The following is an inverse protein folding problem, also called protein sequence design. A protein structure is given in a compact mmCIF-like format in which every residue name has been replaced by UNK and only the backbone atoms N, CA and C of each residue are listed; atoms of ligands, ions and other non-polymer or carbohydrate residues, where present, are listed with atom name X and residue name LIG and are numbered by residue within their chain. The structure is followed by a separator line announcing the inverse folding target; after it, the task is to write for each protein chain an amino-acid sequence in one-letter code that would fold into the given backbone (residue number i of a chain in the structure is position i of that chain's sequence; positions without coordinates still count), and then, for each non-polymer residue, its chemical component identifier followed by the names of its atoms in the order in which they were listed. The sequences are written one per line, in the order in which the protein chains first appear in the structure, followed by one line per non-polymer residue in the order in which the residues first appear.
data_IF_724934205776
#
_entry.id   IF_724934205776
#
_cell.length_a   1.000
_cell.length_b   1.000
_cell.length_c   1.000
_cell.angle_alpha   90.00
_cell.angle_beta   90.00
_cell.angle_gamma   90.00
#
_symmetry.space_group_name_H-M   'P 1'
#
loop_
_entity.id
_entity.type
_entity.pdbx_description
1 polymer ?
#
# COMPACT_ATOMS: atom_id res chain seq x y z
N UNK A 1 -28.46 -42.41 64.04
CA UNK A 1 -27.91 -41.30 64.70
C UNK A 1 -26.78 -40.83 63.72
N UNK A 2 -25.96 -39.51 64.06
CA UNK A 2 -24.91 -39.08 62.97
C UNK A 2 -23.63 -40.41 62.68
N UNK A 3 -22.60 -39.46 61.68
CA UNK A 3 -22.04 -38.75 61.16
C UNK A 3 -21.47 -39.26 60.11
N UNK A 4 -21.12 -38.64 59.23
CA UNK A 4 -20.32 -37.63 58.57
C UNK A 4 -18.87 -37.88 58.33
N UNK A 5 -18.24 -37.98 57.22
CA UNK A 5 -17.11 -37.75 56.21
C UNK A 5 -15.77 -38.69 56.57
N UNK A 6 -14.95 -38.84 55.68
CA UNK A 6 -13.98 -37.80 55.12
C UNK A 6 -13.24 -38.72 53.70
N UNK A 7 -13.18 -38.60 52.61
CA UNK A 7 -12.27 -38.31 52.30
C UNK A 7 -10.92 -39.68 51.48
N UNK A 8 -10.62 -39.28 50.44
CA UNK A 8 -9.10 -39.48 49.93
C UNK A 8 -8.95 -40.57 48.73
N UNK A 9 -8.85 -40.41 47.62
CA UNK A 9 -7.96 -40.36 46.46
C UNK A 9 -6.40 -41.34 46.41
N UNK A 10 -6.35 -42.07 45.37
CA UNK A 10 -5.44 -42.86 44.38
C UNK A 10 -4.79 -44.05 45.04
N UNK A 11 -4.27 -44.83 44.54
CA UNK A 11 -3.65 -44.80 43.04
C UNK A 11 -3.70 -46.24 42.28
N UNK A 12 -3.59 -46.18 40.91
CA UNK A 12 -2.89 -46.84 40.08
C UNK A 12 -2.66 -48.38 39.77
N UNK A 13 -3.55 -48.98 38.75
CA UNK A 13 -2.86 -50.20 37.69
C UNK A 13 -1.86 -51.59 38.64
N UNK A 14 -2.85 -52.56 37.80
CA UNK A 14 -1.97 -53.62 37.36
C UNK A 14 -3.27 -54.36 36.71
N UNK A 15 -2.86 -55.09 35.53
CA UNK A 15 -1.82 -55.50 34.99
C UNK A 15 -2.56 -56.37 33.71
N UNK A 16 -2.42 -56.72 32.47
CA UNK A 16 -2.37 -57.17 31.24
C UNK A 16 -2.79 -58.65 31.22
N UNK A 17 -3.86 -59.02 30.36
CA UNK A 17 -3.58 -60.01 29.89
C UNK A 17 -4.14 -59.70 28.15
N UNK A 18 -3.09 -59.71 27.51
CA UNK A 18 -2.86 -59.71 25.81
C UNK A 18 -4.29 -60.40 25.12
N UNK A 19 -4.90 -59.87 24.25
CA UNK A 19 -3.94 -60.19 22.96
C UNK A 19 -4.98 -60.16 21.40
N UNK A 20 -4.34 -59.69 20.82
CA UNK A 20 -4.39 -59.64 19.23
C UNK A 20 -5.74 -58.27 18.59
N UNK A 21 -5.35 -57.11 19.24
CA UNK A 21 -6.23 -55.89 18.22
C UNK A 21 -5.73 -54.34 18.26
N UNK A 22 -4.02 -54.57 18.79
CA UNK A 22 -3.22 -53.45 19.01
C UNK A 22 -1.98 -53.12 18.23
N UNK A 23 -1.88 -53.75 16.47
CA UNK A 23 -0.71 -53.55 15.75
C UNK A 23 -1.06 -53.17 14.30
N UNK A 24 -2.75 -52.41 14.47
CA UNK A 24 -3.09 -52.15 12.81
C UNK A 24 -3.81 -50.68 13.30
N UNK A 25 -4.25 -50.39 14.36
CA UNK A 25 -4.66 -49.21 14.72
C UNK A 25 -3.51 -47.88 15.34
N UNK A 26 -2.73 -48.08 15.78
CA UNK A 26 -1.12 -47.30 16.11
C UNK A 26 -0.63 -46.54 14.89
N UNK A 27 -0.39 -48.19 13.51
CA UNK A 27 0.38 -47.52 12.04
C UNK A 27 -0.45 -46.97 11.96
N UNK A 28 -1.78 -47.22 11.37
CA UNK A 28 -3.05 -46.73 10.84
C UNK A 28 -2.82 -44.82 11.34
N UNK A 29 -2.51 -44.59 12.88
CA UNK A 29 -3.49 -43.53 13.31
C UNK A 29 -2.18 -42.80 12.88
N UNK A 30 -1.24 -43.15 13.23
CA UNK A 30 0.22 -42.66 13.05
C UNK A 30 0.32 -42.35 11.61
N UNK A 31 0.41 -42.73 10.90
CA UNK A 31 -0.09 -42.65 9.00
C UNK A 31 -1.06 -41.81 8.76
N UNK A 32 -2.26 -41.81 9.28
CA UNK A 32 -2.70 -40.77 8.95
C UNK A 32 -2.63 -39.30 9.59
N UNK A 33 -1.98 -39.17 10.87
CA UNK A 33 -1.72 -38.26 11.47
C UNK A 33 -0.63 -37.25 10.31
N UNK A 34 0.04 -38.43 10.33
CA UNK A 34 1.21 -37.95 9.38
C UNK A 34 0.69 -37.30 8.20
N UNK A 35 -0.04 -38.42 7.27
CA UNK A 35 -0.63 -37.88 5.65
C UNK A 35 -1.24 -36.87 6.16
N UNK A 36 -2.30 -36.62 7.32
CA UNK A 36 -3.36 -35.31 7.69
C UNK A 36 -2.54 -34.14 7.74
N UNK A 37 -1.21 -34.16 8.11
CA UNK A 37 -0.24 -32.92 8.67
C UNK A 37 0.79 -32.83 7.25
N UNK A 38 1.08 -33.60 6.61
CA UNK A 38 1.62 -33.06 4.90
C UNK A 38 0.39 -32.78 4.05
N UNK A 39 -0.54 -33.67 4.27
CA UNK A 39 -1.67 -32.90 3.56
C UNK A 39 -2.36 -31.28 3.35
N UNK A 40 -2.15 -30.82 4.97
CA UNK A 40 -2.17 -29.55 5.49
C UNK A 40 -1.09 -28.27 5.20
N UNK A 41 0.37 -29.14 5.45
CA UNK A 41 1.53 -28.43 4.69
C UNK A 41 1.89 -28.13 3.45
N UNK A 42 1.18 -29.17 2.69
CA UNK A 42 1.13 -29.06 1.05
C UNK A 42 0.39 -27.68 0.58
N UNK A 43 -0.49 -27.55 1.07
CA UNK A 43 -1.96 -26.54 0.75
C UNK A 43 -1.49 -25.40 1.42
N UNK A 44 -0.78 -24.63 2.06
CA UNK A 44 -1.11 -23.07 2.47
C UNK A 44 -0.52 -22.22 1.09
N UNK A 45 -1.34 -21.33 1.03
CA UNK A 45 -1.13 -20.67 -0.20
C UNK A 45 -0.54 -18.91 0.67
N UNK A 46 0.63 -18.82 0.35
CA UNK A 46 1.83 -18.07 1.53
C UNK A 46 2.18 -16.85 0.73
N UNK A 47 1.71 -15.60 1.05
CA UNK A 47 2.63 -14.27 0.29
C UNK A 47 3.90 -14.30 0.82
N UNK A 48 5.00 -14.01 -0.42
CA UNK A 48 6.35 -13.84 0.06
C UNK A 48 7.09 -12.00 -0.35
N UNK A 49 6.15 -11.60 -0.81
CA UNK A 49 6.33 -9.91 -0.59
C UNK A 49 5.04 -8.87 -1.20
N UNK A 50 5.02 -7.84 -0.93
CA UNK A 50 4.66 -7.12 -1.14
C UNK A 50 4.76 -5.51 -2.00
N UNK A 51 4.56 -5.20 -2.89
CA UNK A 51 4.46 -4.18 -3.96
C UNK A 51 3.84 -3.24 -4.37
N UNK A 52 4.10 -1.94 -4.27
CA UNK A 52 3.24 -0.99 -5.21
C UNK A 52 3.89 -1.84 -7.05
N UNK A 53 2.47 -1.71 -7.59
CA UNK A 53 2.49 -2.20 -9.00
C UNK A 53 1.89 -0.39 -9.92
N UNK A 54 1.38 0.22 -8.96
CA UNK A 54 1.03 1.62 -9.21
C UNK A 54 0.93 2.10 -8.36
N UNK A 55 0.60 3.32 -7.75
CA UNK A 55 0.59 4.31 -6.94
C UNK A 55 -0.34 4.14 -5.36
N UNK A 56 -1.27 3.61 -5.71
CA UNK A 56 -2.49 3.56 -4.89
C UNK A 56 -2.98 1.92 -4.98
N UNK A 57 -2.09 1.08 -6.34
CA UNK A 57 -2.26 -0.23 -5.91
C UNK A 57 -0.93 -1.15 -5.66
N UNK A 58 -1.58 -1.68 -4.20
CA UNK A 58 -0.51 -3.21 -3.96
C UNK A 58 -0.56 -4.16 -4.46
N UNK A 59 0.43 -4.43 -4.67
CA UNK A 59 0.28 -6.45 -4.83
C UNK A 59 0.89 -7.10 -4.16
N UNK A 60 0.46 -8.06 -3.47
CA UNK A 60 0.44 -8.94 -2.39
C UNK A 60 0.90 -10.21 -3.24
N UNK A 61 2.33 -10.83 -3.85
CA UNK A 61 3.10 -11.50 -4.63
C UNK A 61 2.54 -13.00 -3.65
N UNK A 62 2.12 -14.10 -3.96
CA UNK A 62 2.09 -15.31 -4.01
C UNK A 62 3.52 -15.96 -4.13
N UNK A 63 4.22 -16.77 -2.86
CA UNK A 63 5.05 -17.40 -2.94
C UNK A 63 5.80 -18.28 -3.78
N UNK A 64 4.46 -19.24 -3.98
CA UNK A 64 3.94 -19.87 -5.20
C UNK A 64 2.92 -19.59 -6.04
N UNK A 65 3.15 -19.85 -7.27
CA UNK A 65 2.24 -19.49 -8.36
C UNK A 65 1.14 -20.58 -7.87
N UNK A 66 -0.13 -20.48 -8.32
CA UNK A 66 -0.71 -21.66 -8.14
C UNK A 66 -2.24 -21.80 -9.75
N UNK A 67 -1.96 -23.03 -10.22
CA UNK A 67 -2.80 -23.12 -11.56
C UNK A 67 -3.84 -22.45 -11.41
N UNK A 68 -4.37 -21.51 -12.31
CA UNK A 68 -5.67 -21.26 -13.03
C UNK A 68 -6.66 -22.37 -13.37
N UNK A 69 -6.25 -22.98 -13.76
CA UNK A 69 -6.65 -24.05 -14.69
C UNK A 69 -7.18 -25.06 -13.56
N UNK A 70 -6.30 -25.55 -12.60
CA UNK A 70 -6.79 -26.31 -11.42
C UNK A 70 -7.45 -26.07 -10.57
N UNK A 71 -7.43 -24.56 -10.30
CA UNK A 71 -7.74 -23.83 -8.79
C UNK A 71 -8.25 -22.79 -8.95
N UNK A 72 -9.35 -22.86 -8.56
CA UNK A 72 -9.60 -21.01 -7.97
C UNK A 72 -9.53 -20.10 -7.21
N UNK A 73 -8.78 -19.22 -6.99
CA UNK A 73 -8.28 -18.30 -5.74
C UNK A 73 -8.87 -17.18 -5.53
N UNK A 74 -9.50 -16.97 -4.59
CA UNK A 74 -10.06 -15.23 -3.82
C UNK A 74 -9.62 -14.87 -2.62
N UNK A 75 -9.15 -14.01 -2.59
CA UNK A 75 -9.03 -13.25 -1.22
C UNK A 75 -9.87 -12.29 -0.68
N UNK A 76 -10.91 -12.56 0.22
CA UNK A 76 -12.16 -12.38 0.57
C UNK A 76 -12.20 -12.49 2.36
N UNK A 77 -13.22 -11.62 3.05
CA UNK A 77 -13.53 -12.23 4.39
C UNK A 77 -14.66 -12.87 4.45
N UNK A 78 -15.00 -13.81 5.39
CA UNK A 78 -15.92 -15.34 5.59
C UNK A 78 -17.07 -14.58 4.57
N UNK A 79 -17.43 -13.55 4.39
CA UNK A 79 -18.39 -13.37 3.01
C UNK A 79 -18.56 -13.44 1.96
N UNK A 80 -16.83 -14.07 1.43
CA UNK A 80 -16.90 -14.59 0.23
C UNK A 80 -16.99 -13.53 -0.92
N UNK A 81 -16.50 -12.58 -0.69
CA UNK A 81 -16.53 -11.42 -1.57
C UNK A 81 -15.26 -11.12 -1.42
N UNK A 82 -14.41 -10.40 -3.03
CA UNK A 82 -13.59 -10.49 -3.04
C UNK A 82 -13.10 -9.40 -2.54
N UNK A 83 -12.12 -8.87 -1.69
CA UNK A 83 -11.49 -7.45 -1.57
C UNK A 83 -9.85 -7.01 -2.08
N UNK A 84 -9.98 -8.48 -2.49
CA UNK A 84 -8.45 -7.92 -3.51
C UNK A 84 -8.78 -8.63 -5.24
N UNK A 85 -8.01 -7.86 -6.30
CA UNK A 85 -8.04 -8.57 -7.40
C UNK A 85 -7.11 -9.76 -7.80
N UNK A 86 -7.38 -10.72 -8.21
CA UNK A 86 -6.88 -12.28 -8.10
C UNK A 86 -5.76 -11.71 -9.63
N UNK A 87 -4.54 -11.62 -9.68
CA UNK A 87 -3.50 -11.64 -10.43
C UNK A 87 -2.93 -12.79 -11.44
N UNK A 88 -3.08 -13.21 -12.32
CA UNK A 88 -2.96 -14.16 -13.46
C UNK A 88 -2.07 -13.68 -14.15
N UNK A 89 -0.85 -14.63 -14.44
CA UNK A 89 0.11 -14.74 -15.11
C UNK A 89 0.46 -16.09 -15.69
N UNK A 90 0.56 -16.02 -17.18
CA UNK A 90 0.85 -17.09 -17.75
C UNK A 90 0.16 -18.70 -17.25
N UNK A 91 -1.29 -18.41 -16.93
CA UNK A 91 -2.66 -19.35 -16.57
C UNK A 91 -2.04 -19.76 -15.10
N UNK A 92 -1.54 -19.07 -14.48
CA UNK A 92 -1.12 -19.33 -12.68
C UNK A 92 -1.52 -17.78 -12.16
N UNK A 93 -1.89 -18.09 -11.01
CA UNK A 93 -2.47 -16.99 -10.31
C UNK A 93 -1.04 -16.61 -9.37
N UNK A 94 -0.18 -15.36 -9.46
CA UNK A 94 0.90 -15.08 -8.58
C UNK A 94 0.37 -13.57 -8.31
N UNK A 95 -0.56 -13.60 -7.60
CA UNK A 95 -0.51 -12.48 -6.39
C UNK A 95 -2.29 -12.05 -7.03
N UNK A 96 -2.49 -11.11 -5.18
CA UNK A 96 -3.28 -10.39 -5.41
C UNK A 96 -3.38 -8.89 -5.69
N UNK A 97 -3.96 -7.68 -6.47
CA UNK A 97 -3.76 -6.95 -5.95
C UNK A 97 -4.98 -6.00 -5.26
N UNK A 98 -4.41 -5.36 -4.50
CA UNK A 98 -5.56 -4.13 -3.65
C UNK A 98 -4.99 -3.08 -4.14
N UNK A 99 -6.71 -2.48 -4.75
CA UNK A 99 -7.02 -0.73 -4.69
C UNK A 99 -7.38 -0.07 -3.42
N UNK A 100 -6.00 0.17 -2.84
CA UNK A 100 -5.52 0.89 -1.71
C UNK A 100 -6.66 2.06 -1.23
N UNK A 101 -7.23 3.11 -2.20
CA UNK A 101 -7.76 3.76 -2.33
C UNK A 101 -9.67 3.81 -1.98
N UNK A 102 -9.70 2.10 -2.80
CA UNK A 102 -11.26 2.09 -2.52
C UNK A 102 -11.51 1.08 -1.42
N UNK A 103 -10.25 0.85 -1.16
CA UNK A 103 -10.14 0.37 0.51
C UNK A 103 -10.42 0.97 1.95
N UNK A 104 -9.43 2.50 1.51
CA UNK A 104 -9.40 3.24 2.55
C UNK A 104 -10.86 4.37 3.01
N UNK A 105 -11.36 4.10 1.14
CA UNK A 105 -12.88 5.18 1.26
C UNK A 105 -13.82 3.84 1.79
N UNK A 106 -14.00 2.99 1.92
CA UNK A 106 -14.79 1.96 2.50
C UNK A 106 -14.70 1.51 4.06
N UNK A 107 -13.53 1.49 4.70
CA UNK A 107 -12.94 1.32 5.30
C UNK A 107 -11.90 2.79 6.09
N UNK A 108 -12.56 3.48 6.27
CA UNK A 108 -12.01 4.78 6.43
C UNK A 108 -10.96 5.29 7.87
N UNK A 109 -11.72 3.94 8.75
CA UNK A 109 -10.39 4.67 10.16
C UNK A 109 -9.36 3.51 10.18
N UNK A 110 -8.33 3.45 11.02
CA UNK A 110 -7.32 2.60 11.30
C UNK A 110 -7.83 1.45 11.85
N UNK A 111 -9.36 1.65 12.59
CA UNK A 111 -9.36 0.45 13.33
C UNK A 111 -10.59 -0.36 12.43
N UNK A 112 -10.91 0.44 11.30
CA UNK A 112 -12.17 -0.94 10.30
C UNK A 112 -10.50 -1.36 9.50
N UNK A 113 -9.77 -0.84 9.32
CA UNK A 113 -8.85 -1.36 8.05
C UNK A 113 -8.06 -2.58 9.06
N UNK A 114 -7.68 -2.32 10.48
CA UNK A 114 -7.16 -3.34 11.36
C UNK A 114 -8.14 -4.49 11.50
N UNK A 115 -9.62 -4.24 11.53
CA UNK A 115 -10.48 -5.73 11.31
C UNK A 115 -10.90 -6.26 9.76
N UNK A 116 -10.80 -5.41 9.29
CA UNK A 116 -10.83 -5.70 7.62
C UNK A 116 -9.89 -7.02 7.34
N UNK A 117 -8.04 -6.13 8.08
CA UNK A 117 -7.28 -7.07 7.75
C UNK A 117 -7.49 -8.35 8.41
N UNK A 118 -7.38 -8.38 9.29
CA UNK A 118 -7.54 -9.26 10.58
C UNK A 118 -8.81 -10.45 10.47
N UNK A 119 -9.70 -9.76 9.46
CA UNK A 119 -10.51 -10.75 8.75
C UNK A 119 -10.22 -11.34 7.10
N UNK A 120 -9.10 -11.26 6.70
CA UNK A 120 -8.80 -11.64 5.65
C UNK A 120 -8.52 -13.19 5.49
N UNK A 121 -8.75 -14.07 4.60
CA UNK A 121 -8.33 -15.08 4.01
C UNK A 121 -8.01 -15.42 2.70
N UNK A 122 -6.97 -15.99 2.33
CA UNK A 122 -7.03 -16.55 1.09
C UNK A 122 -7.72 -18.48 0.88
N UNK A 123 -8.83 -18.21 -0.27
CA UNK A 123 -9.49 -18.92 0.00
C UNK A 123 -8.85 -19.92 -1.64
N UNK A 124 -8.97 -20.98 -1.47
CA UNK A 124 -8.41 -21.75 -2.72
C UNK A 124 -9.05 -22.98 -2.74
N UNK A 125 -10.03 -23.31 -3.86
CA UNK A 125 -11.41 -23.83 -4.10
C UNK A 125 -10.61 -24.46 -5.43
N UNK A 126 -10.92 -26.21 -5.38
CA UNK A 126 -9.96 -26.99 -6.38
C UNK A 126 -11.12 -27.03 -7.66
N UNK A 127 -10.85 -27.38 -8.98
CA UNK A 127 -11.97 -27.23 -10.00
C UNK A 127 -12.13 -28.85 -10.75
N UNK A 128 -11.29 -29.38 -10.42
CA UNK A 128 -11.20 -30.81 -10.74
C UNK A 128 -11.76 -32.18 -10.35
N UNK A 129 -12.11 -32.10 -9.15
CA UNK A 129 -12.30 -32.92 -7.64
C UNK A 129 -12.71 -32.39 -6.58
N UNK A 130 -13.59 -33.48 -6.14
CA UNK A 130 -14.34 -32.86 -4.77
C UNK A 130 -13.70 -32.15 -3.38
N UNK A 131 -12.72 -31.76 -3.37
CA UNK A 131 -12.06 -30.97 -2.54
C UNK A 131 -12.49 -30.21 -1.64
N UNK A 132 -12.64 -30.24 -0.25
CA UNK A 132 -13.02 -28.99 0.25
C UNK A 132 -12.17 -27.76 0.38
N UNK A 133 -12.60 -26.40 0.42
CA UNK A 133 -12.09 -25.51 -0.03
C UNK A 133 -10.95 -25.62 1.37
N UNK A 134 -10.03 -24.63 0.95
CA UNK A 134 -8.72 -24.47 1.82
C UNK A 134 -8.76 -23.03 1.86
N UNK A 135 -8.91 -22.43 3.30
CA UNK A 135 -8.72 -21.06 3.52
C UNK A 135 -7.18 -21.02 4.87
N UNK A 136 -6.55 -19.78 4.19
CA UNK A 136 -5.25 -19.55 4.58
C UNK A 136 -5.73 -18.47 5.14
N UNK A 137 -4.78 -18.08 6.67
CA UNK A 137 -5.20 -16.82 6.93
C UNK A 137 -3.99 -15.82 6.28
N UNK A 138 -4.59 -14.74 5.92
CA UNK A 138 -3.99 -13.90 5.52
C UNK A 138 -2.80 -13.18 6.33
N UNK A 139 -1.55 -13.10 6.92
CA UNK A 139 -0.93 -12.89 7.90
C UNK A 139 0.51 -11.97 7.65
N UNK A 140 0.75 -11.52 6.61
CA UNK A 140 1.86 -10.73 5.69
C UNK A 140 1.92 -9.56 6.55
N UNK A 141 2.68 -8.93 7.54
CA UNK A 141 2.67 -7.50 8.27
C UNK A 141 2.96 -6.32 7.51
N UNK A 142 3.61 -6.29 6.24
CA UNK A 142 4.06 -5.34 5.13
C UNK A 142 2.71 -4.71 4.82
N UNK A 143 1.87 -5.66 3.99
CA UNK A 143 0.41 -5.27 3.82
C UNK A 143 -0.21 -4.77 4.67
N UNK A 144 -0.40 -4.99 6.15
CA UNK A 144 -0.70 -4.73 7.11
C UNK A 144 -0.35 -3.05 7.58
N UNK A 145 1.06 -3.45 7.46
CA UNK A 145 1.12 -1.98 7.80
C UNK A 145 1.02 -0.95 6.61
N UNK A 146 1.19 -1.64 5.23
CA UNK A 146 0.58 -0.67 4.02
C UNK A 146 -0.96 0.11 4.23
N UNK A 147 -1.39 -0.91 4.54
CA UNK A 147 -3.69 -0.69 4.80
C UNK A 147 -3.57 0.13 6.01
N UNK A 148 -2.94 0.23 6.67
CA UNK A 148 -3.15 0.89 7.77
C UNK A 148 -2.41 2.23 8.29
N UNK A 149 -1.69 2.67 7.21
CA UNK A 149 -1.09 4.12 7.00
C UNK A 149 -1.37 4.78 5.55
N UNK A 150 -2.11 4.25 5.01
CA UNK A 150 -2.70 4.46 3.52
C UNK A 150 -3.57 5.58 3.88
N UNK A 151 -3.30 6.83 3.04
CA UNK A 151 -4.50 7.66 3.16
C UNK A 151 -4.99 7.77 1.58
N UNK A 152 -6.04 8.35 1.42
CA UNK A 152 -6.59 8.60 0.48
C UNK A 152 -5.70 9.37 -0.47
N UNK A 153 -5.22 8.75 -2.15
CA UNK A 153 -4.68 9.58 -2.81
C UNK A 153 -5.86 10.05 -3.82
N UNK A 154 -6.15 9.58 -4.35
CA UNK A 154 -7.87 9.42 -5.38
C UNK A 154 -6.65 9.33 -6.78
N UNK A 155 -7.69 9.59 -7.88
CA UNK A 155 -7.34 9.63 -8.96
C UNK A 155 -6.20 10.79 -9.54
N UNK A 156 -5.43 11.02 -10.53
CA UNK A 156 -5.10 11.95 -10.97
C UNK A 156 -5.83 12.33 -12.00
N UNK A 157 -5.97 13.77 -11.59
CA UNK A 157 -6.87 14.75 -12.68
C UNK A 157 -6.26 14.91 -13.78
N UNK A 158 -7.41 14.92 -14.89
CA UNK A 158 -7.04 14.81 -15.93
C UNK A 158 -6.01 15.89 -16.95
N UNK A 159 -5.64 15.37 -18.16
CA UNK A 159 -4.69 16.80 -18.16
C UNK A 159 -5.77 18.15 -18.79
N UNK A 160 -5.08 19.29 -17.88
CA UNK A 160 -5.83 20.74 -18.06
C UNK A 160 -6.97 20.88 -17.14
N UNK A 161 -6.79 19.70 -16.05
CA UNK A 161 -7.77 20.50 -15.26
C UNK A 161 -6.97 20.66 -14.06
N UNK A 162 -7.30 21.96 -13.78
CA UNK A 162 -5.99 22.81 -12.41
C UNK A 162 -6.59 22.26 -11.25
N UNK A 163 -5.95 21.34 -10.13
CA UNK A 163 -6.20 21.66 -9.23
C UNK A 163 -5.51 22.54 -7.79
N UNK A 164 -5.81 22.34 -6.75
CA UNK A 164 -5.29 23.04 -5.56
C UNK A 164 -3.94 21.99 -5.33
N UNK A 165 -3.10 22.72 -5.24
CA UNK A 165 -1.90 21.42 -4.63
C UNK A 165 -1.51 21.68 -2.76
N UNK A 166 -1.89 20.50 -2.12
CA UNK A 166 -2.01 20.35 -0.85
C UNK A 166 -0.50 20.18 0.14
N UNK A 167 0.14 19.48 -0.77
CA UNK A 167 2.13 19.38 -0.62
C UNK A 167 3.27 19.89 -0.62
N UNK A 168 2.58 20.92 -0.88
CA UNK A 168 3.45 22.44 -0.79
C UNK A 168 4.49 22.89 0.57
N UNK A 169 5.77 22.49 0.83
CA UNK A 169 6.29 23.12 2.02
C UNK A 169 6.88 24.87 2.14
N UNK A 170 6.34 25.43 2.44
CA UNK A 170 6.56 26.94 2.60
C UNK A 170 7.78 27.67 2.91
N UNK A 171 8.96 27.83 2.08
CA UNK A 171 10.11 28.48 2.49
C UNK A 171 9.95 29.50 3.72
N UNK A 172 11.00 30.07 4.03
CA UNK A 172 11.19 31.18 4.88
C UNK A 172 10.75 32.86 4.55
N UNK A 173 10.53 32.86 2.55
CA UNK A 173 10.72 33.69 2.30
C UNK A 173 9.28 33.81 1.20
N UNK A 174 8.88 32.39 1.60
CA UNK A 174 6.94 32.13 1.22
C UNK A 174 6.23 33.55 0.60
N UNK A 175 6.14 34.24 2.10
CA UNK A 175 4.99 35.47 1.96
C UNK A 175 5.60 36.95 1.73
N UNK A 176 7.28 36.92 1.50
CA UNK A 176 7.93 38.02 0.63
C UNK A 176 7.27 38.01 -0.76
N UNK A 177 7.39 36.73 -1.44
CA UNK A 177 7.74 36.66 -3.21
C UNK A 177 5.81 35.85 -3.35
N UNK A 178 5.10 35.59 -2.87
CA UNK A 178 4.03 34.77 -3.07
C UNK A 178 2.28 35.84 -2.25
N UNK A 179 1.49 36.01 -2.77
CA UNK A 179 0.51 36.24 -2.00
C UNK A 179 0.02 35.09 -1.35
N UNK A 180 -0.25 34.86 -0.56
CA UNK A 180 -1.32 33.86 0.57
C UNK A 180 -2.93 33.15 -0.25
N UNK A 181 -2.46 32.85 -1.38
CA UNK A 181 -3.53 31.70 -2.43
C UNK A 181 -2.99 30.97 -2.26
N UNK A 182 -4.01 30.02 -2.81
CA UNK A 182 -3.90 28.66 -3.37
C UNK A 182 -2.82 28.53 -4.52
N UNK A 183 -2.31 27.40 -4.89
CA UNK A 183 -0.84 27.28 -5.11
C UNK A 183 -1.81 26.14 -6.37
N UNK A 184 -1.95 26.09 -7.33
CA UNK A 184 -2.36 25.69 -8.48
C UNK A 184 -1.16 24.46 -9.42
N UNK A 185 -1.75 23.55 -10.17
CA UNK A 185 -1.33 22.60 -10.47
C UNK A 185 -2.18 21.50 -11.74
N UNK A 186 -0.97 20.86 -12.67
CA UNK A 186 -2.03 19.73 -13.21
C UNK A 186 -1.64 18.49 -13.11
N UNK A 187 -2.13 17.07 -13.68
CA UNK A 187 -1.54 16.09 -13.04
C UNK A 187 -1.57 15.78 -11.73
N UNK A 188 -2.16 16.46 -10.92
CA UNK A 188 -2.56 16.35 -9.09
C UNK A 188 -3.24 14.88 -8.88
N UNK A 189 -2.97 14.59 -7.98
CA UNK A 189 -3.73 13.51 -7.57
C UNK A 189 -5.53 14.01 -6.73
N UNK A 190 -6.57 13.39 -6.24
CA UNK A 190 -7.52 14.26 -5.87
C UNK A 190 -7.28 14.90 -4.54
N UNK A 191 -6.51 14.27 -3.55
CA UNK A 191 -6.06 14.81 -2.21
C UNK A 191 -5.06 16.33 -2.63
N UNK A 192 -4.71 16.74 -3.45
CA UNK A 192 -3.85 18.06 -4.15
C UNK A 192 -2.52 17.57 -4.11
N UNK A 193 -2.03 16.29 -4.30
CA UNK A 193 -0.58 15.45 -4.08
C UNK A 193 -0.09 16.26 -5.50
N UNK A 194 0.86 17.16 -6.00
CA UNK A 194 1.59 17.26 -6.55
C UNK A 194 2.42 15.68 -7.29
N UNK A 195 2.17 14.92 -8.94
CA UNK A 195 3.12 13.64 -9.06
C UNK A 195 3.83 14.06 -10.11
N UNK A 196 4.42 12.73 -10.33
CA UNK A 196 5.87 13.00 -11.00
C UNK A 196 5.06 13.34 -13.07
N UNK A 197 3.70 13.26 -13.01
CA UNK A 197 3.53 13.41 -14.57
C UNK A 197 2.99 15.02 -14.60
N UNK A 198 2.86 15.85 -13.22
CA UNK A 198 2.27 16.98 -13.17
C UNK A 198 3.93 18.21 -13.97
N UNK A 199 3.23 18.72 -14.89
CA UNK A 199 3.81 19.41 -16.09
C UNK A 199 4.46 21.10 -15.60
N UNK A 200 3.24 21.50 -14.74
CA UNK A 200 3.00 22.99 -14.26
C UNK A 200 2.56 23.22 -12.99
N UNK A 201 3.10 24.40 -11.90
CA UNK A 201 2.72 24.21 -11.33
C UNK A 201 2.63 26.23 -10.86
N UNK A 202 1.91 26.68 -10.60
CA UNK A 202 1.57 28.01 -10.55
C UNK A 202 1.40 28.42 -9.20
N UNK A 203 1.78 29.49 -8.75
CA UNK A 203 2.19 30.07 -7.53
C UNK A 203 1.21 31.72 -7.51
N UNK A 204 1.01 32.05 -6.81
CA UNK A 204 0.02 34.00 -6.89
C UNK A 204 1.11 34.67 -6.57
N UNK A 205 2.04 35.06 -6.78
CA UNK A 205 3.11 36.27 -7.52
C UNK A 205 2.87 37.79 -6.73
N UNK A 206 3.90 38.07 -6.06
CA UNK A 206 3.90 39.44 -5.85
C UNK A 206 4.40 40.10 -7.82
N UNK A 207 3.74 40.75 -8.00
CA UNK A 207 4.28 41.69 -9.41
C UNK A 207 5.38 42.33 -9.39
N UNK A 208 5.69 42.75 -8.37
CA UNK A 208 6.94 43.75 -7.56
C UNK A 208 8.02 42.77 -7.64
N UNK A 209 7.91 41.74 -7.21
CA UNK A 209 9.07 40.83 -7.38
C UNK A 209 9.66 40.42 -8.61
N UNK A 210 9.13 40.53 -10.16
CA UNK A 210 9.40 40.36 -10.87
C UNK A 210 11.33 40.68 -11.52
N UNK A 211 10.94 41.71 -11.00
CA UNK A 211 12.27 42.65 -11.39
C UNK A 211 13.17 42.77 -10.33
N UNK A 212 14.85 42.37 -10.76
CA UNK A 212 15.77 42.36 -9.65
C UNK A 212 15.99 40.39 -8.93
N UNK A 213 15.35 39.76 -9.82
CA UNK A 213 15.14 37.97 -9.28
C UNK A 213 15.45 37.53 -10.15
N UNK A 214 16.35 36.54 -9.97
CA UNK A 214 16.15 35.21 -10.68
C UNK A 214 15.31 34.03 -10.45
N UNK A 215 14.95 32.97 -11.01
CA UNK A 215 13.87 32.20 -10.17
C UNK A 215 14.48 30.64 -10.35
N UNK A 216 15.02 29.82 -9.86
CA UNK A 216 15.26 28.28 -9.92
C UNK A 216 14.77 27.72 -9.45
N UNK A 217 14.15 26.36 -10.13
CA UNK A 217 13.92 24.91 -9.55
C UNK A 217 15.23 24.21 -9.55
N UNK A 218 15.66 23.70 -8.36
CA UNK A 218 16.66 22.48 -7.95
C UNK A 218 16.36 21.57 -7.42
N UNK A 219 16.94 20.07 -7.95
CA UNK A 219 16.73 18.90 -7.11
C UNK A 219 17.39 19.12 -6.04
N UNK A 220 17.36 17.66 -4.92
CA UNK A 220 18.14 17.64 -3.88
C UNK A 220 19.13 17.19 -4.20
N UNK A 221 20.01 17.50 -5.23
CA UNK A 221 21.28 17.21 -5.09
C UNK A 221 22.02 18.98 -5.31
N UNK A 222 21.19 20.23 -5.73
CA UNK A 222 21.30 21.38 -6.06
C UNK A 222 21.40 21.70 -7.67
N UNK A 223 21.28 21.14 -8.46
CA UNK A 223 21.39 21.06 -9.77
C UNK A 223 20.17 21.31 -10.24
N UNK A 224 19.88 22.26 -11.40
CA UNK A 224 18.82 22.99 -12.26
C UNK A 224 17.85 21.54 -12.37
N UNK A 225 16.76 21.52 -12.40
CA UNK A 225 15.75 20.38 -12.81
C UNK A 225 14.46 20.93 -12.87
N UNK A 226 14.47 21.98 -13.40
CA UNK A 226 12.92 22.99 -14.43
C UNK A 226 13.27 24.27 -14.96
N UNK A 227 12.02 24.65 -15.27
CA UNK A 227 12.08 25.94 -15.51
C UNK A 227 11.06 26.88 -14.41
N UNK A 228 11.86 27.89 -14.15
CA UNK A 228 10.29 28.77 -13.30
C UNK A 228 10.80 29.90 -14.14
N UNK A 229 9.39 31.20 -14.46
CA UNK A 229 9.81 32.06 -14.77
C UNK A 229 8.36 32.65 -14.29
N UNK A 230 8.18 33.86 -13.61
CA UNK A 230 7.16 35.11 -13.60
C UNK A 230 6.47 35.18 -14.54
N UNK A 231 5.31 34.90 -15.04
CA UNK A 231 4.28 35.75 -15.90
C UNK A 231 3.20 36.90 -14.81
N UNK A 232 3.03 38.04 -15.68
CA UNK A 232 2.30 38.84 -14.48
C UNK A 232 1.81 38.40 -13.05
N UNK A 233 0.56 37.88 -12.52
CA UNK A 233 1.17 38.15 -11.32
C UNK A 233 0.93 36.47 -10.83
N UNK A 234 1.73 35.89 -11.45
CA UNK A 234 2.13 34.42 -11.33
C UNK A 234 3.43 33.99 -11.34
N UNK A 235 3.42 32.85 -11.03
CA UNK A 235 4.85 32.11 -11.13
C UNK A 235 4.61 30.68 -11.65
N UNK A 236 5.44 30.59 -12.91
CA UNK A 236 5.32 29.04 -13.32
C UNK A 236 6.71 28.44 -12.75
N UNK A 237 6.12 27.58 -11.86
CA UNK A 237 7.55 26.23 -12.19
C UNK A 237 6.95 25.27 -12.57
N UNK A 238 8.01 24.71 -13.89
CA UNK A 238 7.04 23.78 -14.98
C UNK A 238 8.83 22.94 -15.12
N UNK A 239 8.59 21.41 -15.10
CA UNK A 239 9.35 20.32 -15.39
C UNK A 239 10.51 20.90 -16.43
N UNK A 240 11.73 20.14 -16.56
CA UNK A 240 12.20 20.34 -17.81
C UNK A 240 11.35 20.00 -19.37
N UNK A 241 11.67 20.38 -20.34
CA UNK A 241 10.66 20.41 -21.57
C UNK A 241 10.85 18.76 -21.90
N UNK A 242 9.87 18.32 -22.41
CA UNK A 242 9.37 16.94 -22.52
C UNK A 242 9.95 16.05 -21.32
N UNK A 243 9.96 16.32 -20.25
CA UNK A 243 10.49 15.34 -18.82
C UNK A 243 9.50 15.37 -17.91
N UNK A 244 9.27 14.31 -17.47
CA UNK A 244 8.22 14.13 -16.21
C UNK A 244 9.51 14.80 -14.96
N UNK A 245 8.78 15.44 -13.80
CA UNK A 245 9.17 15.30 -12.72
C UNK A 245 9.70 13.82 -12.17
N UNK A 246 10.50 13.91 -11.23
CA UNK A 246 11.36 12.40 -10.56
C UNK A 246 10.84 12.82 -9.10
N UNK A 247 10.58 11.13 -8.25
CA UNK A 247 9.84 11.80 -7.27
C UNK A 247 10.94 11.67 -6.42
N UNK A 248 11.66 13.01 -6.25
CA UNK A 248 12.40 13.56 -5.28
C UNK A 248 12.25 15.05 -4.69
N UNK A 249 12.54 15.40 -3.54
CA UNK A 249 12.73 16.29 -3.07
C UNK A 249 12.80 18.02 -4.26
N UNK A 250 12.33 19.09 -4.41
CA UNK A 250 12.45 20.07 -5.34
C UNK A 250 12.64 21.36 -4.67
N UNK A 251 13.21 22.33 -5.12
CA UNK A 251 13.39 23.29 -4.15
C UNK A 251 13.21 24.84 -5.16
N UNK A 252 11.86 25.65 -5.05
CA UNK A 252 12.02 26.36 -5.87
C UNK A 252 12.98 28.33 -4.48
N UNK A 253 13.66 28.50 -5.68
CA UNK A 253 14.72 29.58 -4.80
C UNK A 253 14.32 30.89 -5.92
N UNK A 254 14.67 31.78 -5.40
CA UNK A 254 14.82 33.61 -5.46
C UNK A 254 16.08 33.60 -5.37
N UNK A 255 16.90 34.00 -6.49
CA UNK A 255 18.05 34.61 -5.89
C UNK A 255 18.33 36.45 -6.12
N UNK A 256 18.84 37.01 -5.67
CA UNK A 256 18.89 38.42 -5.79
C UNK A 256 19.69 39.07 -6.76
N UNK A 257 19.24 39.61 -7.97
CA UNK A 257 20.16 39.67 -9.10
C UNK A 257 21.78 40.91 -8.58
N UNK A 258 20.99 42.14 -7.32
CA UNK A 258 21.72 42.82 -6.32
C UNK A 258 22.32 42.77 -5.94
N UNK A 259 22.03 41.51 -4.76
CA UNK A 259 22.84 41.27 -3.21
C UNK A 259 23.79 40.09 -3.62
N UNK A 260 23.24 39.25 -4.73
CA UNK A 260 23.47 37.50 -5.10
C UNK A 260 22.75 36.83 -4.04
N UNK A 261 22.26 37.04 -3.03
CA UNK A 261 21.42 36.57 -1.76
C UNK A 261 20.56 35.17 -2.39
N UNK A 262 20.44 34.19 -2.06
CA UNK A 262 19.46 33.39 -2.25
C UNK A 262 18.22 32.86 -1.24
N UNK A 263 16.88 33.19 -1.46
CA UNK A 263 15.96 32.94 -0.57
C UNK A 263 15.37 31.27 -1.50
N UNK A 264 14.77 30.71 -0.05
CA UNK A 264 14.01 29.30 -0.48
C UNK A 264 13.01 29.95 -0.51
N UNK A 265 11.93 29.58 -1.14
CA UNK A 265 10.87 30.15 -1.60
C UNK A 265 9.94 29.21 -1.10
N UNK A 266 9.71 27.75 -1.78
CA UNK A 266 8.80 26.56 -1.50
C UNK A 266 9.66 25.02 -1.70
N UNK A 267 9.15 24.26 -1.33
CA UNK A 267 9.72 22.99 -1.33
C UNK A 267 8.16 22.21 -1.82
N UNK A 268 8.91 20.74 -2.39
CA UNK A 268 7.33 20.12 -2.57
C UNK A 268 8.52 18.58 -3.35
N UNK A 269 7.52 17.74 -3.32
CA UNK A 269 8.58 16.21 -3.40
C UNK A 269 7.23 15.44 -4.44
N UNK A 270 7.18 15.41 -5.61
CA UNK A 270 5.97 14.54 -6.65
C UNK A 270 5.93 13.47 -6.26
N UNK A 271 5.19 12.88 -5.75
CA UNK A 271 4.73 11.16 -5.93
C UNK A 271 4.61 10.41 -6.95
N UNK A 272 5.67 8.99 -6.77
CA UNK A 272 5.69 8.20 -7.81
C UNK A 272 4.18 8.04 -7.94
N UNK A 273 3.47 7.82 -9.74
CA UNK A 273 2.39 7.38 -9.89
C UNK A 273 2.62 5.82 -10.76
N UNK A 274 3.83 5.94 -11.52
CA UNK A 274 4.43 4.74 -11.90
C UNK A 274 5.91 4.12 -11.77
#
# INVERSE_FOLDING_TARGET
MKTKHILSTAAVFVGLISGAVLTTQTANAQTSTSAVTQKASDSLVEISSVQYVHYNVLRAKLKTPVSATKYYLALGAEDLFPKATAVVQNGKYIGFDFKLDDLVKKYPTVADREQLFDSLYIHRFTLSVNVPPVATKFTNQDLKNELLNHHFLGNVLANGNVGTISNVIEGSSFNNFFNKKEVAGDHLLEDGSITTQTSGIQFDFKSEMNNGYTYTLTDSSGKVAGKVSPFMEYLFVNSPKGKNFLAKEYTVTAKSKKTGEVSILAKFTPINIF
#
